data_IF_131321485136
#
_entry.id   IF_131321485136
#
_cell.length_a   1.000
_cell.length_b   1.000
_cell.length_c   1.000
_cell.angle_alpha   90.00
_cell.angle_beta   90.00
_cell.angle_gamma   90.00
#
_symmetry.space_group_name_H-M   'P 1'
#
loop_
_entity.id
_entity.type
_entity.pdbx_description
1 polymer ?
#
# COMPACT_ATOMS: atom_id res chain seq x y z
N UNK A 1 -8.46 4.31 -24.41
CA UNK A 1 -7.47 4.39 -22.95
C UNK A 1 -6.40 4.76 -23.51
N UNK A 2 -5.37 5.22 -22.56
CA UNK A 2 -4.15 5.16 -22.15
C UNK A 2 -3.30 3.76 -22.83
N UNK A 3 -1.99 3.93 -23.54
CA UNK A 3 -1.49 2.71 -23.51
C UNK A 3 -0.42 2.20 -22.37
N UNK A 4 -0.53 3.33 -21.49
CA UNK A 4 0.17 2.92 -19.78
C UNK A 4 -0.70 2.44 -18.98
N UNK A 5 -2.01 2.16 -19.23
CA UNK A 5 -2.81 1.56 -18.25
C UNK A 5 -2.42 0.23 -18.15
N UNK A 6 -3.00 -0.68 -17.17
CA UNK A 6 -2.64 -2.23 -16.44
C UNK A 6 -1.09 -2.54 -17.11
N UNK A 7 -0.10 -1.97 -17.12
CA UNK A 7 1.09 -2.04 -17.31
C UNK A 7 1.98 -2.19 -16.34
N UNK A 8 3.28 -3.16 -16.11
CA UNK A 8 3.84 -3.40 -15.44
C UNK A 8 5.47 -2.65 -16.15
N UNK A 9 6.31 -1.98 -15.71
CA UNK A 9 7.59 -1.51 -16.57
C UNK A 9 8.66 -1.97 -15.43
N UNK A 10 9.34 -3.31 -16.15
CA UNK A 10 10.34 -3.51 -15.60
C UNK A 10 11.90 -2.74 -15.84
N UNK A 11 11.24 -1.56 -15.11
CA UNK A 11 12.83 -0.22 -15.37
C UNK A 11 12.47 0.52 -13.82
N UNK A 12 13.81 1.60 -13.63
CA UNK A 12 13.55 2.31 -12.18
C UNK A 12 12.52 2.98 -12.43
N UNK A 13 11.65 3.59 -11.04
CA UNK A 13 10.95 4.00 -11.56
C UNK A 13 11.15 6.05 -11.91
N UNK A 14 12.30 5.89 -11.64
CA UNK A 14 12.80 7.62 -11.94
C UNK A 14 13.24 7.81 -13.43
N UNK A 15 13.49 7.12 -14.39
CA UNK A 15 13.45 6.89 -15.53
C UNK A 15 11.95 6.43 -16.11
N UNK A 16 11.04 5.55 -15.78
CA UNK A 16 9.82 5.20 -16.49
C UNK A 16 8.81 6.03 -15.86
N UNK A 17 8.79 7.01 -15.07
CA UNK A 17 7.37 7.21 -14.53
C UNK A 17 6.90 8.85 -15.56
N UNK A 18 8.59 9.40 -16.21
CA UNK A 18 7.78 10.36 -17.20
C UNK A 18 6.95 9.74 -18.37
N UNK A 19 6.62 8.59 -18.70
CA UNK A 19 5.63 7.88 -19.55
C UNK A 19 4.26 8.58 -19.22
N UNK A 20 3.87 8.69 -17.37
CA UNK A 20 2.83 8.79 -17.46
C UNK A 20 2.47 10.02 -17.57
N UNK A 21 1.36 10.61 -17.62
CA UNK A 21 0.12 12.24 -17.72
C UNK A 21 0.33 12.48 -16.36
N UNK A 22 0.52 14.00 -16.02
CA UNK A 22 0.37 14.42 -14.90
C UNK A 22 -0.75 14.38 -14.66
N UNK A 23 -1.00 14.73 -13.20
CA UNK A 23 -2.80 14.04 -12.70
C UNK A 23 -3.45 13.60 -13.62
N UNK A 24 -2.95 11.83 -13.68
CA UNK A 24 -3.40 10.69 -14.11
C UNK A 24 -3.91 9.74 -13.42
N UNK A 25 -3.21 9.70 -12.21
CA UNK A 25 -3.01 8.59 -11.05
C UNK A 25 -4.17 9.14 -9.54
N UNK A 26 -5.17 8.18 -9.59
CA UNK A 26 -5.74 8.33 -8.06
C UNK A 26 -5.28 8.17 -6.95
N UNK A 27 -4.59 7.06 -6.95
CA UNK A 27 -4.18 6.42 -5.74
C UNK A 27 -2.17 5.95 -6.53
N UNK A 28 -1.39 6.17 -5.09
CA UNK A 28 -0.26 5.67 -5.21
C UNK A 28 -0.10 4.92 -3.67
N UNK A 29 0.40 3.72 -3.84
CA UNK A 29 0.70 2.70 -2.98
C UNK A 29 2.50 2.50 -3.20
N UNK A 30 3.24 3.19 -1.99
CA UNK A 30 4.53 2.62 -2.16
C UNK A 30 5.18 2.19 -1.17
N UNK A 31 5.57 0.85 -1.64
CA UNK A 31 6.33 0.17 -0.51
C UNK A 31 8.01 0.16 -0.85
N UNK A 32 8.62 0.89 -0.50
CA UNK A 32 10.34 1.53 -1.16
C UNK A 32 10.99 0.28 -0.45
N UNK A 33 12.23 0.15 -0.63
CA UNK A 33 13.13 -0.61 -0.21
C UNK A 33 13.52 0.19 1.32
N UNK A 34 13.63 -0.09 2.67
CA UNK A 34 13.32 0.34 3.63
C UNK A 34 14.63 0.91 4.29
N UNK A 35 15.85 0.61 3.67
CA UNK A 35 17.32 0.97 3.77
C UNK A 35 18.34 0.62 5.29
N UNK A 36 17.54 -0.96 4.62
CA UNK A 36 17.80 -2.03 6.04
C UNK A 36 19.32 -3.24 5.68
N UNK A 37 19.52 -2.51 4.94
CA UNK A 37 20.11 -3.59 4.50
C UNK A 37 19.83 -5.37 3.45
N UNK A 38 18.60 -5.16 3.33
CA UNK A 38 18.43 -6.48 2.35
C UNK A 38 18.49 -6.53 1.12
N UNK A 39 18.59 -7.50 0.55
CA UNK A 39 18.97 -7.88 -0.93
C UNK A 39 17.73 -8.36 -1.38
N UNK A 40 17.27 -7.49 -2.69
CA UNK A 40 16.40 -7.07 -3.83
C UNK A 40 17.20 -7.44 -4.71
N UNK A 41 18.14 -7.83 -5.01
CA UNK A 41 18.95 -7.87 -6.43
C UNK A 41 19.49 -6.43 -6.66
N UNK A 42 19.67 -5.43 -5.94
CA UNK A 42 20.52 -4.24 -6.32
C UNK A 42 20.29 -3.98 -4.89
N UNK A 43 21.54 -3.16 -5.00
CA UNK A 43 22.50 -2.06 -3.33
C UNK A 43 21.07 -1.26 -3.14
N UNK A 44 19.98 -0.54 -3.67
CA UNK A 44 19.34 0.20 -2.78
C UNK A 44 19.14 0.31 -1.56
N UNK A 45 18.67 -0.67 -1.11
CA UNK A 45 18.55 -1.08 0.53
C UNK A 45 19.47 -1.02 1.46
N UNK A 46 21.22 -0.73 0.85
CA UNK A 46 22.53 -0.39 2.06
C UNK A 46 22.95 1.50 1.58
N UNK A 47 21.91 2.64 1.59
CA UNK A 47 21.94 3.49 1.60
C UNK A 47 22.35 4.06 3.12
N UNK A 48 23.37 4.70 3.07
CA UNK A 48 23.76 5.65 4.43
C UNK A 48 21.72 6.16 4.82
N UNK A 49 21.96 6.61 5.64
CA UNK A 49 20.60 7.04 6.25
C UNK A 49 20.25 8.95 5.19
N UNK A 50 21.53 9.50 5.37
CA UNK A 50 21.22 10.69 4.35
C UNK A 50 20.98 10.54 2.67
N UNK A 51 21.67 9.52 2.63
CA UNK A 51 21.68 9.31 1.13
C UNK A 51 19.80 8.35 0.71
N UNK A 52 19.80 7.48 1.41
CA UNK A 52 18.40 6.89 1.56
C UNK A 52 17.46 8.06 1.61
N UNK A 53 17.24 9.14 2.47
CA UNK A 53 16.30 10.42 2.84
C UNK A 53 16.41 11.22 1.11
N UNK A 54 17.84 11.22 0.47
CA UNK A 54 18.11 12.04 -0.32
C UNK A 54 17.54 10.79 -1.53
N UNK A 55 17.27 9.99 -1.40
CA UNK A 55 16.82 9.55 -2.84
C UNK A 55 15.62 8.91 -2.55
N UNK A 56 14.69 9.33 -1.35
CA UNK A 56 13.21 8.98 -1.34
C UNK A 56 12.70 10.37 -1.45
N UNK A 57 13.50 11.56 -1.30
CA UNK A 57 12.62 12.85 -1.96
C UNK A 57 12.72 13.11 -3.49
N UNK A 58 13.81 12.45 -3.55
CA UNK A 58 13.93 12.24 -5.57
C UNK A 58 12.60 11.45 -6.13
N UNK A 59 12.61 10.13 -5.56
CA UNK A 59 11.72 9.51 -6.20
C UNK A 59 9.86 9.95 -5.78
N UNK A 60 9.87 10.49 -4.55
CA UNK A 60 8.30 11.25 -4.27
C UNK A 60 8.08 12.34 -5.03
N UNK A 61 9.32 13.71 -5.28
CA UNK A 61 9.07 14.65 -6.21
C UNK A 61 8.51 14.06 -7.93
N UNK A 62 9.09 12.74 -8.01
CA UNK A 62 9.07 12.49 -9.37
C UNK A 62 7.14 12.14 -9.51
N UNK A 63 7.01 11.10 -8.62
CA UNK A 63 5.35 10.38 -8.69
C UNK A 63 4.09 11.75 -8.04
N UNK A 64 4.88 12.45 -7.17
CA UNK A 64 3.88 13.83 -6.81
C UNK A 64 2.61 14.19 -8.32
N UNK A 65 3.32 14.38 -9.30
CA UNK A 65 3.08 15.57 -9.82
C UNK A 65 1.90 14.14 -10.74
N UNK A 66 2.25 13.41 -10.90
CA UNK A 66 1.31 12.51 -11.82
C UNK A 66 0.19 12.08 -10.88
N UNK A 67 0.02 12.37 -9.45
CA UNK A 67 -1.28 11.97 -8.54
C UNK A 67 -2.21 13.51 -8.44
N UNK A 68 -3.39 13.09 -9.25
CA UNK A 68 -4.59 14.08 -9.41
C UNK A 68 -4.89 14.72 -7.78
N UNK A 69 -5.08 16.42 -8.43
CA UNK A 69 -5.90 16.85 -7.09
C UNK A 69 -6.73 16.12 -5.79
N UNK A 70 -7.59 15.47 -6.32
CA UNK A 70 -7.92 14.61 -5.40
C UNK A 70 -7.47 13.10 -4.73
N UNK A 71 -6.23 12.93 -5.64
CA UNK A 71 -5.76 11.94 -5.09
C UNK A 71 -5.17 11.83 -3.83
N UNK A 72 -4.93 10.42 -3.40
CA UNK A 72 -4.43 9.96 -2.24
C UNK A 72 -2.55 8.99 -2.22
N UNK A 73 -2.29 9.21 -1.33
CA UNK A 73 -0.52 8.50 -1.52
C UNK A 73 -0.82 7.91 -0.04
N UNK A 74 -0.25 6.36 -0.45
CA UNK A 74 0.13 5.48 1.04
C UNK A 74 1.48 5.83 0.91
N UNK A 75 2.57 5.29 1.82
CA UNK A 75 3.62 4.77 1.75
C UNK A 75 3.97 4.15 3.10
N UNK A 76 4.17 2.85 3.02
CA UNK A 76 5.32 1.72 3.79
C UNK A 76 6.74 2.45 4.63
N UNK A 77 6.87 2.24 5.85
CA UNK A 77 7.83 2.69 6.50
C UNK A 77 8.07 1.80 7.83
N UNK A 78 8.95 1.80 7.97
CA UNK A 78 9.69 1.22 9.21
C UNK A 78 9.90 2.70 10.18
N UNK A 79 9.72 2.43 11.57
CA UNK A 79 10.08 2.93 12.66
C UNK A 79 11.38 4.11 12.66
N UNK A 80 12.44 3.43 11.68
CA UNK A 80 13.51 4.18 11.60
C UNK A 80 13.56 5.13 10.90
N UNK A 81 13.09 5.35 9.85
CA UNK A 81 12.91 6.58 8.83
C UNK A 81 11.59 7.27 8.41
N UNK A 82 10.42 6.85 9.12
CA UNK A 82 9.13 7.10 9.24
C UNK A 82 9.21 8.97 9.70
N UNK A 83 9.66 9.25 11.01
CA UNK A 83 9.54 10.89 11.82
C UNK A 83 10.01 11.38 10.15
N UNK A 84 11.02 11.25 10.12
CA UNK A 84 11.89 11.66 8.74
C UNK A 84 11.38 12.38 7.49
N UNK A 85 10.51 11.24 6.79
CA UNK A 85 9.46 10.65 5.74
C UNK A 85 8.53 11.39 6.07
N UNK A 86 7.66 11.80 7.36
CA UNK A 86 6.94 12.00 7.26
C UNK A 86 6.77 13.82 7.30
N UNK A 87 7.94 14.47 8.40
CA UNK A 87 8.00 15.45 8.13
C UNK A 87 8.48 16.12 6.37
N UNK A 88 8.87 15.45 5.85
CA UNK A 88 9.50 15.48 4.21
C UNK A 88 8.07 15.94 3.26
N UNK A 89 7.51 14.73 3.55
CA UNK A 89 6.04 14.37 3.10
C UNK A 89 4.97 15.67 3.20
N UNK A 90 4.80 15.90 5.02
CA UNK A 90 3.89 17.08 5.34
C UNK A 90 4.08 18.45 4.41
N UNK A 91 5.32 18.58 4.26
CA UNK A 91 5.72 19.70 3.60
C UNK A 91 5.16 19.55 2.02
N UNK A 92 4.60 18.93 1.72
CA UNK A 92 4.01 18.60 -0.08
C UNK A 92 2.47 18.37 -0.13
N UNK A 93 2.10 18.00 1.11
CA UNK A 93 0.67 16.84 1.31
C UNK A 93 -0.18 16.90 2.96
N UNK A 94 -0.87 17.14 2.85
CA UNK A 94 -2.14 16.76 3.92
C UNK A 94 -1.53 15.26 4.40
N UNK A 95 -1.34 15.28 5.85
CA UNK A 95 -1.75 13.91 6.26
C UNK A 95 -2.79 13.74 6.88
N UNK A 96 -3.36 12.59 6.84
CA UNK A 96 -4.19 11.87 6.94
C UNK A 96 -4.64 11.22 8.46
N UNK A 97 -3.68 10.32 8.12
CA UNK A 97 -3.51 8.78 8.89
C UNK A 97 -2.38 8.63 9.31
N UNK A 98 -1.59 8.39 10.87
CA UNK A 98 -0.72 7.12 10.57
C UNK A 98 -1.20 6.22 11.18
N UNK A 99 -1.01 4.88 10.54
CA UNK A 99 -1.77 3.39 10.50
C UNK A 99 -0.89 2.72 10.95
N UNK A 100 -1.06 2.40 12.06
CA UNK A 100 0.24 1.30 12.44
C UNK A 100 -0.27 -0.27 11.90
N UNK A 101 0.63 -0.97 10.97
CA UNK A 101 0.09 -2.43 10.61
C UNK A 101 0.99 -3.40 11.70
N UNK A 102 -0.07 -3.81 12.64
CA UNK A 102 0.50 -4.44 13.33
C UNK A 102 0.82 -6.47 12.79
N UNK A 103 1.60 -6.62 12.04
CA UNK A 103 2.07 -7.78 11.74
C UNK A 103 1.77 -9.04 12.64
N UNK A 104 1.53 -9.00 13.97
CA UNK A 104 1.38 -10.09 15.16
C UNK A 104 2.38 -10.85 14.98
N UNK A 105 3.74 -11.06 14.19
CA UNK A 105 5.22 -11.76 14.28
C UNK A 105 5.97 -10.87 14.45
N UNK A 106 6.68 -10.63 15.53
CA UNK A 106 8.28 -9.83 15.89
C UNK A 106 9.07 -10.31 14.48
N UNK A 107 9.54 -9.34 13.86
CA UNK A 107 11.03 -9.57 12.81
C UNK A 107 11.82 -10.52 13.58
N UNK A 108 12.30 -11.55 12.42
CA UNK A 108 13.46 -12.39 13.19
C UNK A 108 14.47 -11.75 14.27
N UNK A 109 15.54 -11.87 15.29
CA UNK A 109 16.46 -11.48 15.89
C UNK A 109 16.02 -10.67 16.61
N UNK A 110 15.62 -11.10 18.02
CA UNK A 110 15.62 -10.73 19.22
C UNK A 110 16.94 -9.89 20.19
N UNK A 111 16.61 -8.53 20.16
CA UNK A 111 17.32 -7.77 21.03
C UNK A 111 17.38 -8.21 22.85
N UNK A 112 18.61 -7.99 23.62
CA UNK A 112 18.52 -8.63 24.45
C UNK A 112 18.29 -6.97 25.01
N UNK A 113 18.34 -5.79 24.29
CA UNK A 113 18.20 -3.96 24.58
C UNK A 113 16.98 -3.24 24.01
N UNK A 114 16.39 -3.96 23.49
CA UNK A 114 15.15 -3.11 22.86
C UNK A 114 14.15 -4.00 22.58
N UNK A 115 13.01 -3.44 22.73
CA UNK A 115 11.62 -4.28 22.31
C UNK A 115 11.80 -4.88 20.71
N UNK A 116 10.99 -5.89 20.67
CA UNK A 116 10.83 -6.59 19.55
C UNK A 116 9.93 -6.07 18.09
N UNK A 117 10.19 -5.49 17.31
CA UNK A 117 9.47 -4.73 16.56
C UNK A 117 8.22 -5.80 16.02
N UNK A 118 7.02 -5.37 15.91
CA UNK A 118 5.94 -6.38 15.79
C UNK A 118 5.08 -5.30 14.47
N UNK A 119 5.33 -4.11 14.21
CA UNK A 119 4.50 -3.49 13.37
C UNK A 119 5.55 -2.43 12.28
N UNK A 120 4.71 -2.18 11.26
CA UNK A 120 5.30 -1.49 10.02
C UNK A 120 3.79 -0.42 10.36
N UNK A 121 4.66 1.56 9.72
CA UNK A 121 3.80 2.67 10.05
C UNK A 121 3.76 2.56 8.31
N UNK A 122 2.46 2.90 8.08
CA UNK A 122 1.75 3.30 6.99
C UNK A 122 1.44 4.48 6.96
N UNK A 123 2.03 5.77 6.18
CA UNK A 123 1.58 7.12 6.04
C UNK A 123 0.51 7.42 5.23
N UNK A 124 -0.87 7.82 5.59
CA UNK A 124 -1.66 8.16 4.24
C UNK A 124 -2.05 9.69 4.13
N UNK A 125 -1.71 9.69 3.09
CA UNK A 125 -1.26 10.96 2.77
C UNK A 125 -2.46 11.55 1.37
N UNK A 126 -2.93 12.83 1.40
CA UNK A 126 -3.81 13.22 0.17
C UNK A 126 -3.46 14.47 -0.39
N UNK A 127 -3.59 14.80 -1.02
CA UNK A 127 -3.15 16.53 -2.21
C UNK A 127 -4.29 17.39 -1.69
N UNK A 128 -5.29 17.26 -1.75
CA UNK A 128 -6.41 18.09 -1.04
C UNK A 128 -7.36 17.19 0.11
N UNK A 129 -7.76 18.71 0.28
CA UNK A 129 -9.72 18.32 1.70
C UNK A 129 -10.30 17.18 0.35
N UNK A 130 -10.09 17.47 -0.61
CA UNK A 130 -11.48 16.67 -1.37
C UNK A 130 -11.05 15.45 -2.05
N UNK A 131 -10.08 14.68 -1.22
CA UNK A 131 -9.50 13.47 -1.33
C UNK A 131 -10.63 12.54 -1.69
N UNK A 132 -10.92 11.01 -2.24
CA UNK A 132 -11.76 10.60 -2.60
C UNK A 132 -11.39 9.50 -0.87
N UNK A 133 -12.53 9.08 -0.72
CA UNK A 133 -12.12 8.25 0.28
C UNK A 133 -13.71 7.65 0.92
N UNK A 134 -14.10 6.13 0.26
CA UNK A 134 -14.78 4.99 0.17
C UNK A 134 -15.08 4.45 1.93
N UNK A 135 -15.62 5.03 3.33
CA UNK A 135 -15.83 4.44 3.74
C UNK A 135 -16.33 3.17 4.37
N UNK A 136 -17.58 2.91 2.77
CA UNK A 136 -18.46 2.06 3.47
C UNK A 136 -17.67 1.17 2.78
N UNK A 137 -16.86 1.16 1.47
CA UNK A 137 -16.47 -0.33 0.68
C UNK A 137 -15.59 -1.31 2.03
N UNK A 138 -15.26 -0.35 3.12
CA UNK A 138 -13.85 -0.81 3.90
C UNK A 138 -14.70 -0.82 5.50
N UNK A 139 -16.04 -0.85 5.46
CA UNK A 139 -16.47 -1.49 7.25
C UNK A 139 -16.17 -2.79 7.22
N UNK A 140 -15.58 -2.74 8.40
CA UNK A 140 -15.51 -3.91 9.08
C UNK A 140 -16.78 -4.24 9.89
N UNK A 141 -17.73 -5.18 9.59
CA UNK A 141 -18.64 -5.88 10.09
C UNK A 141 -18.99 -6.24 11.76
N UNK A 142 -20.05 -5.97 12.54
CA UNK A 142 -19.86 -6.41 13.78
C UNK A 142 -20.00 -7.45 13.76
N UNK A 143 -19.67 -8.48 14.75
CA UNK A 143 -19.98 -9.79 14.98
C UNK A 143 -21.21 -9.55 15.52
N UNK A 144 -21.73 -11.37 15.92
CA UNK A 144 -23.24 -11.20 16.16
C UNK A 144 -23.32 -10.78 18.02
N UNK A 145 -22.48 -11.03 18.94
CA UNK A 145 -22.42 -11.22 20.19
C UNK A 145 -22.46 -9.43 20.22
N UNK A 146 -21.75 -8.58 19.84
CA UNK A 146 -21.37 -7.24 19.54
C UNK A 146 -22.38 -6.65 19.26
N UNK A 147 -23.44 -6.95 18.00
CA UNK A 147 -24.70 -6.47 17.38
C UNK A 147 -25.37 -6.62 18.37
N UNK A 148 -26.09 -8.03 19.35
CA UNK A 148 -26.61 -7.65 20.62
C UNK A 148 -26.65 -7.49 21.44
N UNK A 149 -25.01 -7.05 21.99
CA UNK A 149 -24.84 -6.41 22.82
C UNK A 149 -25.57 -4.55 22.51
N UNK A 150 -24.64 -4.22 21.61
CA UNK A 150 -25.08 -2.67 21.47
C UNK A 150 -26.72 -2.32 20.59
N UNK A 151 -27.80 -3.67 20.56
CA UNK A 151 -28.97 -3.22 20.17
C UNK A 151 -29.66 -2.47 21.34
N UNK A 152 -29.31 -2.95 21.97
CA UNK A 152 -29.90 -2.37 23.91
C UNK A 152 -29.35 -0.90 23.95
N UNK A 153 -28.50 -0.23 23.44
CA UNK A 153 -27.91 1.20 23.36
C UNK A 153 -28.68 2.07 22.86
N UNK A 154 -29.16 3.01 23.53
CA UNK A 154 -29.98 4.21 23.06
C UNK A 154 -28.89 5.19 22.22
N UNK A 155 -27.51 4.95 22.14
CA UNK A 155 -26.10 5.98 21.34
C UNK A 155 -25.82 5.00 20.47
N UNK A 156 -26.32 3.64 20.05
CA UNK A 156 -25.97 3.04 18.18
C UNK A 156 -27.54 2.98 17.26
N UNK A 157 -27.63 3.85 16.78
CA UNK A 157 -28.99 2.75 15.72
C UNK A 157 -28.50 1.81 15.29
N UNK A 158 -29.59 1.57 14.99
CA UNK A 158 -30.02 0.02 14.36
C UNK A 158 -29.14 -0.17 12.71
N UNK A 159 -28.77 1.24 12.42
CA UNK A 159 -28.42 1.55 10.99
C UNK A 159 -26.90 1.34 10.79
N UNK A 160 -26.55 1.92 12.29
CA UNK A 160 -24.87 1.76 11.86
C UNK A 160 -24.40 0.33 12.51
N UNK A 161 -25.13 -0.46 13.10
CA UNK A 161 -24.71 -1.53 13.55
C UNK A 161 -25.22 -2.63 12.39
N UNK A 162 -25.66 -2.45 11.23
CA UNK A 162 -25.75 -2.88 10.37
C UNK A 162 -24.86 -2.85 9.22
N UNK A 163 -24.36 -1.28 9.18
CA UNK A 163 -23.66 -0.93 7.84
C UNK A 163 -21.88 -1.24 8.64
N UNK A 164 -22.00 -1.48 9.92
CA UNK A 164 -20.43 -1.97 10.35
C UNK A 164 -19.80 -0.93 10.76
N UNK A 165 -18.32 -0.73 11.52
CA UNK A 165 -17.70 0.31 12.09
C UNK A 165 -16.39 0.08 11.07
N UNK A 166 -15.46 1.71 11.59
CA UNK A 166 -14.59 2.35 10.83
C UNK A 166 -13.40 1.15 11.31
N UNK A 167 -12.77 0.46 10.24
CA UNK A 167 -11.45 0.15 10.61
C UNK A 167 -10.69 0.20 11.40
N UNK A 168 -10.29 1.46 11.95
CA UNK A 168 -9.71 2.50 12.43
C UNK A 168 -8.48 2.91 11.60
N UNK A 169 -7.43 2.95 12.78
CA UNK A 169 -5.77 3.37 12.14
C UNK A 169 -4.72 2.04 12.80
N UNK A 170 -4.92 1.12 13.46
CA UNK A 170 -4.28 -0.09 13.36
C UNK A 170 -5.14 -1.46 13.12
N UNK A 171 -4.22 -1.57 11.97
CA UNK A 171 -4.64 -3.01 11.57
C UNK A 171 -3.54 -4.26 11.31
N UNK A 172 -4.51 -5.03 12.64
CA UNK A 172 -3.99 -6.23 12.95
C UNK A 172 -4.07 -7.80 11.93
N UNK A 173 -3.35 -7.51 11.11
CA UNK A 173 -3.12 -8.74 9.66
C UNK A 173 -1.72 -9.15 10.08
N UNK A 174 -1.80 -10.55 9.91
CA UNK A 174 -0.39 -11.30 9.90
C UNK A 174 -0.07 -11.24 8.38
N UNK A 175 1.27 -11.03 8.44
CA UNK A 175 2.63 -11.22 7.75
C UNK A 175 2.61 -11.92 6.95
N UNK A 176 2.41 -12.40 5.72
CA UNK A 176 2.65 -13.90 4.89
C UNK A 176 3.57 -14.68 5.51
N UNK A 177 3.13 -15.52 6.02
CA UNK A 177 4.47 -17.09 6.38
C UNK A 177 4.51 -18.03 4.75
N UNK A 178 5.79 -18.65 5.12
CA UNK A 178 6.11 -19.28 3.90
C UNK A 178 5.06 -20.43 3.20
N UNK A 179 4.04 -20.71 3.98
CA UNK A 179 3.01 -22.08 3.37
C UNK A 179 1.97 -20.92 3.06
N UNK A 180 2.03 -20.00 3.32
CA UNK A 180 0.38 -19.04 3.04
C UNK A 180 0.36 -18.97 2.14
N UNK A 181 -0.83 -19.19 1.32
CA UNK A 181 -1.48 -19.64 -0.25
C UNK A 181 -1.14 -18.60 -1.27
N UNK A 182 -1.41 -17.14 -0.08
CA UNK A 182 -1.02 -16.17 -0.94
C UNK A 182 0.47 -15.89 -1.33
N UNK A 183 1.55 -16.76 -0.97
CA UNK A 183 2.93 -16.43 -0.62
C UNK A 183 3.14 -16.53 -2.24
N UNK A 184 4.01 -15.45 -2.96
CA UNK A 184 5.11 -15.98 -3.73
C UNK A 184 6.17 -15.99 -3.36
N UNK A 185 7.29 -15.59 -4.36
CA UNK A 185 8.40 -15.79 -4.32
C UNK A 185 9.38 -14.32 -4.23
N UNK A 186 9.07 -14.03 -3.04
CA UNK A 186 8.94 -12.31 -3.05
C UNK A 186 9.21 -12.50 -1.03
N UNK A 187 11.33 -11.70 -0.86
CA UNK A 187 10.89 -11.04 0.58
C UNK A 187 9.96 -10.72 1.56
N UNK A 188 9.09 -9.87 1.07
CA UNK A 188 8.81 -8.52 1.94
C UNK A 188 7.20 -8.78 1.25
N UNK A 189 6.53 -9.35 0.59
CA UNK A 189 5.27 -9.50 0.30
C UNK A 189 4.68 -9.06 1.22
N UNK A 190 3.83 -7.84 0.74
CA UNK A 190 2.15 -7.48 1.33
C UNK A 190 0.97 -8.34 1.72
N UNK A 191 0.22 -8.43 2.36
CA UNK A 191 -1.00 -9.16 1.80
C UNK A 191 -1.82 -8.33 1.67
N UNK A 192 -2.49 -8.93 0.62
CA UNK A 192 -3.60 -8.54 -0.50
C UNK A 192 -4.57 -7.60 0.55
N UNK A 193 -5.49 -8.14 1.70
CA UNK A 193 -5.74 -7.76 2.23
C UNK A 193 -5.85 -6.40 2.95
N UNK A 194 -4.09 -5.56 3.29
CA UNK A 194 -3.83 -4.90 3.57
C UNK A 194 -4.32 -3.38 2.34
N UNK A 195 -3.34 -3.98 1.11
CA UNK A 195 -3.79 -2.87 -0.59
C UNK A 195 -5.00 -3.32 -0.81
N UNK A 196 -6.11 -3.81 -0.83
CA UNK A 196 -7.44 -3.93 -0.97
C UNK A 196 -8.29 -2.93 -0.43
N UNK A 197 -7.41 -3.00 1.09
CA UNK A 197 -8.45 -2.43 1.82
C UNK A 197 -8.11 -0.67 1.44
N UNK A 198 -6.67 -0.50 0.94
CA UNK A 198 -6.42 1.24 0.26
C UNK A 198 -6.94 1.22 -0.94
N UNK A 199 -7.16 0.14 -1.84
CA UNK A 199 -7.54 0.98 -3.36
C UNK A 199 -9.19 1.02 -3.06
N UNK A 200 -10.27 0.09 -2.33
CA UNK A 200 -11.34 0.12 -2.10
C UNK A 200 -11.06 1.67 -0.84
N UNK A 201 -10.85 1.81 -0.26
CA UNK A 201 -10.96 3.25 0.14
C UNK A 201 -10.92 4.43 -0.28
N UNK A 202 -9.61 4.23 -1.38
CA UNK A 202 -9.14 5.66 -2.10
C UNK A 202 -8.79 5.65 -3.15
N UNK A 203 -9.28 5.06 -3.68
CA UNK A 203 -9.30 4.71 -5.12
C UNK A 203 -10.80 4.47 -5.80
N UNK A 204 -11.46 5.83 -6.76
CA UNK A 204 -12.46 5.71 -7.59
C UNK A 204 -13.02 4.49 -7.78
N UNK A 205 -13.86 3.76 -8.63
CA UNK A 205 -14.45 2.55 -9.48
C UNK A 205 -13.88 3.15 -11.22
N UNK A 206 -13.33 2.27 -11.13
CA UNK A 206 -12.14 2.40 -13.01
C UNK A 206 -10.94 3.34 -12.49
N UNK A 207 -10.70 3.92 -11.27
CA UNK A 207 -9.56 4.67 -11.25
C UNK A 207 -8.16 3.95 -11.34
N UNK A 208 -7.21 4.59 -10.99
CA UNK A 208 -5.66 4.17 -11.47
C UNK A 208 -4.70 4.24 -10.31
N UNK A 209 -4.47 2.58 -9.74
CA UNK A 209 -3.25 3.00 -8.51
C UNK A 209 -1.85 2.73 -9.52
N UNK A 210 -0.89 3.81 -8.85
CA UNK A 210 0.62 3.97 -9.47
C UNK A 210 0.94 2.88 -8.04
N UNK A 211 1.72 1.95 -8.35
CA UNK A 211 2.92 1.74 -7.25
C UNK A 211 4.19 1.55 -8.20
N UNK A 212 5.40 2.36 -7.52
CA UNK A 212 6.63 2.72 -7.99
C UNK A 212 7.63 1.84 -7.57
N UNK A 213 7.34 0.94 -6.55
CA UNK A 213 7.84 -0.09 -6.31
C UNK A 213 7.61 -1.88 -6.46
N UNK A 214 7.26 -2.05 -7.58
CA UNK A 214 5.86 -3.27 -8.06
C UNK A 214 6.17 -3.83 -6.96
N UNK A 215 7.58 -4.74 -6.93
CA UNK A 215 7.83 -6.06 -5.93
C UNK A 215 7.45 -7.53 -6.34
N UNK A 216 6.39 -7.86 -5.57
CA UNK A 216 6.01 -9.24 -5.84
C UNK A 216 4.53 -8.53 -6.90
N UNK A 217 3.72 -7.78 -7.18
CA UNK A 217 2.99 -7.28 -7.86
C UNK A 217 1.41 -7.68 -6.92
N UNK A 218 1.32 -7.71 -5.88
CA UNK A 218 0.52 -7.09 -4.78
C UNK A 218 -1.20 -6.01 -4.94
N UNK A 219 0.24 -5.11 -5.57
CA UNK A 219 -0.61 -3.95 -5.90
C UNK A 219 -1.64 -3.93 -7.33
N UNK A 220 -1.15 -4.76 -7.76
CA UNK A 220 -1.19 -5.01 -9.72
C UNK A 220 -2.48 -5.71 -9.02
N UNK A 221 -2.39 -6.83 -8.45
CA UNK A 221 -3.66 -7.88 -8.23
C UNK A 221 -4.92 -7.49 -7.17
N UNK A 222 -4.52 -6.56 -6.28
CA UNK A 222 -5.69 -5.40 -5.32
C UNK A 222 -6.20 -4.29 -6.24
N UNK A 223 -5.58 -4.28 -7.16
CA UNK A 223 -6.13 -3.33 -8.10
C UNK A 223 -6.85 -3.85 -9.03
N UNK A 224 -6.52 -4.79 -9.65
CA UNK A 224 -7.20 -5.86 -10.65
C UNK A 224 -8.86 -6.59 -9.46
N UNK A 225 -8.19 -7.28 -8.88
CA UNK A 225 -9.70 -7.75 -8.21
C UNK A 225 -10.71 -6.49 -7.79
N UNK A 226 -10.49 -5.35 -7.25
CA UNK A 226 -10.98 -4.12 -6.97
C UNK A 226 -11.85 -3.80 -8.51
N UNK A 227 -11.53 -3.85 -9.31
CA UNK A 227 -12.17 -3.43 -10.77
C UNK A 227 -11.70 -1.77 -10.97
N UNK A 228 -9.87 -2.06 -10.49
CA UNK A 228 -9.54 -0.48 -10.71
C UNK A 228 -8.47 -0.90 -11.80
N UNK A 229 -7.75 -0.04 -12.63
CA UNK A 229 -6.49 0.06 -13.41
C UNK A 229 -5.13 -0.16 -12.47
N UNK A 230 -4.14 0.03 -13.20
CA UNK A 230 -2.80 0.21 -12.46
C UNK A 230 -1.63 -0.04 -13.43
N UNK A 231 -0.78 0.75 -13.06
CA UNK A 231 0.18 0.81 -13.55
C UNK A 231 1.55 0.78 -12.53
N UNK A 232 2.93 0.01 -12.70
CA UNK A 232 3.60 0.32 -11.59
C UNK A 232 4.88 0.31 -12.46
N UNK A 233 6.39 -0.08 -11.88
CA UNK A 233 7.58 -0.16 -11.95
C UNK A 233 8.06 -1.37 -11.04
N UNK A 234 9.25 -2.18 -11.86
CA UNK A 234 9.86 -3.02 -10.97
C UNK A 234 11.19 -3.08 -11.61
N UNK A 235 12.37 -3.41 -10.87
CA UNK A 235 13.67 -3.06 -11.45
C UNK A 235 14.49 -4.64 -11.91
N UNK A 236 13.59 -6.05 -10.87
CA UNK A 236 14.21 -7.12 -10.83
C UNK A 236 13.69 -7.47 -12.10
N UNK A 237 14.09 -8.16 -13.02
CA UNK A 237 13.26 -8.72 -13.71
C UNK A 237 12.52 -10.42 -13.61
N UNK A 238 13.24 -11.27 -12.35
CA UNK A 238 12.35 -11.85 -11.57
C UNK A 238 11.22 -11.80 -11.70
N UNK A 239 10.97 -10.39 -10.76
CA UNK A 239 9.99 -10.01 -10.36
C UNK A 239 8.89 -9.53 -11.35
N UNK A 240 9.36 -8.71 -12.03
CA UNK A 240 8.61 -8.91 -13.28
C UNK A 240 8.02 -9.70 -14.11
N UNK A 241 8.07 -11.13 -13.70
CA UNK A 241 8.17 -12.12 -14.18
C UNK A 241 6.85 -12.42 -13.31
N UNK A 242 7.03 -12.83 -12.18
CA UNK A 242 6.07 -13.34 -11.21
C UNK A 242 5.29 -12.51 -11.43
N UNK A 243 4.98 -11.05 -11.44
CA UNK A 243 3.97 -10.22 -11.44
C UNK A 243 3.39 -10.55 -12.42
N UNK A 244 3.80 -11.05 -14.14
CA UNK A 244 3.10 -11.32 -14.96
C UNK A 244 1.97 -12.75 -14.77
N UNK A 245 2.92 -13.31 -14.22
CA UNK A 245 1.57 -14.89 -14.07
C UNK A 245 0.94 -15.32 -12.90
N UNK A 246 0.98 -14.19 -11.74
CA UNK A 246 0.21 -13.92 -11.03
C UNK A 246 -1.26 -12.96 -11.47
N UNK A 247 -1.04 -11.81 -12.70
CA UNK A 247 -1.97 -11.34 -13.44
C UNK A 247 -2.42 -12.08 -14.26
N UNK A 248 -1.69 -12.97 -15.07
CA UNK A 248 -2.53 -14.29 -15.95
C UNK A 248 -3.68 -15.20 -14.95
N UNK A 249 -3.09 -15.71 -13.85
CA UNK A 249 -3.66 -16.76 -13.02
C UNK A 249 -5.16 -15.81 -12.44
N UNK A 250 -5.18 -14.45 -12.53
CA UNK A 250 -6.61 -13.94 -11.90
C UNK A 250 -7.16 -14.02 -13.26
N UNK A 251 -6.81 -13.79 -14.59
CA UNK A 251 -7.79 -13.90 -15.62
C UNK A 251 -8.13 -15.51 -15.81
N UNK A 252 -7.70 -16.42 -15.42
CA UNK A 252 -7.98 -17.84 -15.41
C UNK A 252 -8.87 -18.02 -14.22
N UNK A 253 -8.82 -17.52 -13.49
CA UNK A 253 -9.84 -17.94 -12.07
C UNK A 253 -11.18 -16.93 -12.33
N UNK A 254 -11.17 -16.40 -13.04
CA UNK A 254 -12.39 -15.52 -13.38
C UNK A 254 -13.50 -16.18 -14.75
N UNK A 255 -13.13 -16.71 -15.39
CA UNK A 255 -13.49 -17.78 -15.96
C UNK A 255 -13.90 -18.97 -15.80
N UNK A 256 -13.52 -19.36 -14.68
CA UNK A 256 -13.56 -20.92 -14.60
C UNK A 256 -14.82 -20.99 -13.62
#
# INVERSE_FOLDING_TARGET
MGEWLDQVYCEDTLQGITRLPDQSIDLIIADPPYGLGKDYGNDSDKLEAEAYLAWTQRWVDAVLPKLKPNGSFYIFLTWRYSPEIFVMLKQRMMMVNEIIWDRRVPSMGGSTRRFSSVHDTIGFFAKSKDYHFDLDAVRIPYDAETKKARSRSIFVGAKWLELGYNPKDVWSVSRLHREHRERADHPTQKPLEIIERMVKASCPANGVVLDPFMGSGTTAVAARRCNRHFVGFEMNPDYCRLIEQRLAALETSETA
#
